data_IF_110250903612
#
_entry.id   IF_110250903612
#
_cell.length_a   1.000
_cell.length_b   1.000
_cell.length_c   1.000
_cell.angle_alpha   90.00
_cell.angle_beta   90.00
_cell.angle_gamma   90.00
#
_symmetry.space_group_name_H-M   'P 1'
#
loop_
_entity.id
_entity.type
_entity.pdbx_description
1 polymer ?
#
# COMPACT_ATOMS: atom_id res chain seq x y z
N UNK A 1 39.78 10.10 -66.52
CA UNK A 1 38.47 10.48 -66.46
C UNK A 1 38.42 9.69 -64.99
N UNK A 2 38.77 11.09 -64.27
CA UNK A 2 39.11 11.04 -62.61
C UNK A 2 37.86 11.23 -61.67
N UNK A 3 37.18 10.63 -61.59
CA UNK A 3 35.65 10.47 -60.31
C UNK A 3 36.14 10.48 -58.88
N UNK A 4 35.78 11.81 -58.00
CA UNK A 4 36.12 12.26 -57.10
C UNK A 4 34.94 12.19 -56.41
N UNK A 5 34.89 11.20 -55.33
CA UNK A 5 33.85 10.73 -54.66
C UNK A 5 33.72 11.55 -53.49
N UNK A 6 33.35 12.93 -53.50
CA UNK A 6 33.00 13.31 -51.80
C UNK A 6 31.76 12.58 -51.24
N UNK A 7 32.65 12.46 -49.28
CA UNK A 7 31.99 12.05 -48.24
C UNK A 7 31.10 12.97 -47.60
N UNK A 8 30.20 13.04 -47.78
CA UNK A 8 28.99 13.90 -47.04
C UNK A 8 29.07 13.58 -45.60
N UNK A 9 29.74 13.94 -45.19
CA UNK A 9 29.99 13.79 -43.18
C UNK A 9 28.73 14.04 -42.63
N UNK A 10 27.81 13.47 -41.95
CA UNK A 10 26.55 14.01 -41.55
C UNK A 10 27.00 13.74 -40.28
N UNK A 11 26.78 14.91 -39.52
CA UNK A 11 27.02 15.70 -38.14
C UNK A 11 25.63 15.30 -37.57
N UNK A 12 25.70 13.91 -36.52
CA UNK A 12 24.49 13.72 -35.69
C UNK A 12 24.33 14.75 -34.80
N UNK A 13 23.58 15.29 -34.43
CA UNK A 13 23.77 15.94 -33.37
C UNK A 13 23.13 14.84 -31.86
N UNK A 14 24.47 15.14 -30.64
CA UNK A 14 24.13 14.19 -29.87
C UNK A 14 22.91 14.68 -28.68
N UNK A 15 21.61 14.27 -29.06
CA UNK A 15 20.92 14.56 -28.02
C UNK A 15 21.79 14.17 -26.29
N UNK A 16 21.23 15.25 -25.58
CA UNK A 16 21.87 15.54 -24.15
C UNK A 16 21.13 14.63 -23.34
N UNK A 17 21.77 13.76 -22.84
CA UNK A 17 21.22 12.96 -21.64
C UNK A 17 20.25 13.30 -20.84
N UNK A 18 19.25 13.29 -20.27
CA UNK A 18 18.12 13.61 -19.97
C UNK A 18 18.59 12.88 -18.16
N UNK A 19 19.23 14.06 -17.20
CA UNK A 19 19.66 13.56 -16.12
C UNK A 19 18.30 13.20 -15.23
N UNK A 20 18.24 12.41 -15.06
CA UNK A 20 16.74 12.08 -14.11
C UNK A 20 16.70 12.76 -12.68
N UNK A 21 16.51 13.72 -12.72
CA UNK A 21 16.66 14.79 -11.79
C UNK A 21 16.00 14.16 -10.15
N UNK A 22 16.93 13.37 -9.46
CA UNK A 22 16.65 13.39 -7.50
C UNK A 22 16.40 14.33 -7.57
N UNK A 23 15.21 14.93 -7.28
CA UNK A 23 14.66 16.01 -6.26
C UNK A 23 15.01 15.92 -5.10
N UNK A 24 16.31 16.59 -4.50
CA UNK A 24 16.35 16.49 -2.76
C UNK A 24 14.73 16.36 -1.94
N UNK A 25 13.57 16.90 -2.16
CA UNK A 25 12.75 17.10 -1.90
C UNK A 25 12.04 15.70 -1.59
N UNK A 26 12.18 14.89 -2.38
CA UNK A 26 11.31 13.85 -2.61
C UNK A 26 12.56 12.65 -1.86
N UNK A 27 13.90 12.79 -1.77
CA UNK A 27 15.12 11.97 -0.67
C UNK A 27 14.42 12.30 1.12
N UNK A 28 14.12 13.76 1.27
CA UNK A 28 13.60 13.81 2.54
C UNK A 28 12.60 13.51 2.99
N UNK A 29 11.37 13.45 2.29
CA UNK A 29 10.31 12.96 2.60
C UNK A 29 10.46 11.69 2.90
N UNK A 30 10.88 10.63 1.72
CA UNK A 30 11.11 9.48 1.93
C UNK A 30 11.82 8.97 3.07
N UNK A 31 12.85 9.63 3.68
CA UNK A 31 13.55 9.48 5.08
C UNK A 31 12.75 9.67 5.89
N UNK A 32 11.99 10.76 6.48
CA UNK A 32 11.54 11.22 7.56
C UNK A 32 10.28 10.35 7.12
N UNK A 33 9.86 9.52 6.28
CA UNK A 33 8.63 8.38 6.29
C UNK A 33 9.56 7.18 6.94
N UNK A 34 10.63 6.93 6.23
CA UNK A 34 11.66 5.71 6.69
C UNK A 34 11.30 5.96 8.29
N UNK A 35 11.87 7.05 8.51
CA UNK A 35 12.14 7.36 10.27
C UNK A 35 10.86 6.63 11.22
N UNK A 36 9.31 7.27 10.52
CA UNK A 36 8.32 7.07 11.67
C UNK A 36 7.77 5.57 11.27
N UNK A 37 8.18 4.88 10.60
CA UNK A 37 7.60 3.63 10.67
C UNK A 37 8.31 2.46 10.92
N UNK A 38 9.87 3.05 11.47
CA UNK A 38 10.59 2.16 11.88
C UNK A 38 10.16 2.31 13.63
N UNK A 39 10.02 4.02 14.51
CA UNK A 39 9.59 4.43 15.18
C UNK A 39 7.98 3.66 15.87
N UNK A 40 7.52 3.07 15.01
CA UNK A 40 6.27 2.68 15.36
C UNK A 40 6.39 1.08 15.66
N UNK A 41 7.29 0.28 15.45
CA UNK A 41 7.53 -1.02 15.97
C UNK A 41 7.66 -1.02 17.09
N UNK A 42 6.40 -2.28 17.53
CA UNK A 42 6.18 -2.06 19.10
C UNK A 42 5.10 -1.48 19.43
N UNK A 43 4.89 -0.69 19.07
CA UNK A 43 3.10 0.07 18.97
C UNK A 43 1.81 -0.87 18.77
N UNK A 44 0.99 -1.05 19.69
CA UNK A 44 -0.01 -1.85 20.23
C UNK A 44 -1.39 -0.99 19.70
N UNK A 45 -1.98 -1.49 18.08
CA UNK A 45 -2.95 -0.64 17.62
C UNK A 45 -3.98 -0.83 19.18
N UNK A 46 -4.82 0.69 18.93
CA UNK A 46 -5.84 0.18 19.75
C UNK A 46 -6.84 -0.47 19.04
N UNK A 47 -7.59 -1.97 20.21
CA UNK A 47 -8.56 -2.49 19.73
C UNK A 47 -9.99 -1.77 19.80
N UNK A 48 -9.91 -0.44 20.19
CA UNK A 48 -11.62 0.09 19.97
C UNK A 48 -11.88 0.64 18.96
N UNK A 49 -11.10 0.96 17.80
CA UNK A 49 -10.88 1.88 16.63
C UNK A 49 -11.68 1.45 15.78
N UNK A 50 -12.97 1.95 15.28
CA UNK A 50 -14.15 1.63 14.56
C UNK A 50 -13.90 1.94 13.20
N UNK A 51 -14.02 1.18 12.18
CA UNK A 51 -14.81 1.19 11.24
C UNK A 51 -15.76 0.74 10.36
N UNK A 52 -15.86 0.63 9.13
CA UNK A 52 -17.12 0.00 8.87
C UNK A 52 -16.61 -1.15 7.53
N UNK A 53 -17.03 -2.22 7.46
CA UNK A 53 -16.47 -3.57 6.43
C UNK A 53 -17.06 -3.49 5.25
N UNK A 54 -16.82 -4.08 4.26
CA UNK A 54 -17.01 -4.00 2.79
C UNK A 54 -18.42 -4.46 2.53
N UNK A 55 -18.85 -4.72 3.69
CA UNK A 55 -20.46 -5.76 3.55
C UNK A 55 -21.49 -4.34 4.04
N UNK A 56 -20.98 -3.21 5.17
CA UNK A 56 -21.42 -2.11 5.51
C UNK A 56 -21.63 -2.46 7.37
N UNK A 57 -21.32 -3.43 7.55
CA UNK A 57 -21.39 -3.96 9.12
C UNK A 57 -20.11 -3.01 9.62
N UNK A 58 -20.43 -2.38 11.08
CA UNK A 58 -19.54 -1.90 12.04
C UNK A 58 -18.72 -3.37 12.40
N UNK A 59 -17.26 -2.46 12.35
CA UNK A 59 -15.88 -3.41 12.19
C UNK A 59 -15.27 -2.76 13.46
N UNK A 60 -14.86 -3.20 14.53
CA UNK A 60 -13.69 -3.17 15.06
C UNK A 60 -12.39 -3.73 15.61
N UNK A 61 -11.34 -3.14 15.75
CA UNK A 61 -10.36 -3.69 15.57
C UNK A 61 -10.21 -4.98 16.53
N UNK A 62 -10.88 -5.01 17.69
CA UNK A 62 -10.72 -5.98 18.78
C UNK A 62 -11.41 -7.14 18.03
N UNK A 63 -12.21 -7.22 16.74
CA UNK A 63 -12.50 -8.56 16.22
C UNK A 63 -11.58 -9.39 15.72
N UNK A 64 -10.04 -8.54 15.23
CA UNK A 64 -8.95 -9.14 15.26
C UNK A 64 -8.26 -9.22 16.25
N UNK A 65 -8.14 -8.44 17.18
CA UNK A 65 -6.90 -8.05 18.20
C UNK A 65 -7.29 -8.08 19.68
N UNK A 66 -7.31 -9.47 20.64
CA UNK A 66 -5.95 -10.29 20.38
C UNK A 66 -6.62 -10.97 19.48
N UNK A 67 -5.90 -12.04 18.44
CA UNK A 67 -6.52 -13.17 17.53
C UNK A 67 -5.48 -14.10 17.71
N UNK A 68 -5.89 -14.86 16.77
CA UNK A 68 -4.98 -16.50 16.56
C UNK A 68 -3.67 -15.88 15.39
N UNK A 69 -4.19 -14.97 14.67
CA UNK A 69 -3.03 -15.16 13.70
C UNK A 69 -2.41 -13.48 13.33
N UNK A 70 -1.68 -13.51 12.92
CA UNK A 70 -0.42 -12.18 12.41
C UNK A 70 -1.95 -11.61 11.23
N UNK A 71 -1.63 -10.40 11.22
CA UNK A 71 -2.28 -9.43 10.25
C UNK A 71 -1.23 -8.60 9.23
N UNK A 72 -1.91 -9.12 7.84
CA UNK A 72 -1.01 -7.92 7.31
C UNK A 72 -2.38 -6.56 6.92
N UNK A 73 -1.19 -5.60 7.53
CA UNK A 73 -1.93 -4.55 6.74
C UNK A 73 -1.61 -3.68 5.74
N UNK A 74 -2.92 -3.47 4.89
CA UNK A 74 -2.73 -2.28 4.16
C UNK A 74 -3.13 -1.34 3.92
N UNK A 75 -2.79 0.30 4.05
CA UNK A 75 -3.42 1.41 3.92
C UNK A 75 -3.50 2.11 2.82
N UNK A 76 -4.10 2.88 2.07
CA UNK A 76 -4.58 3.46 0.84
C UNK A 76 -5.99 3.83 0.77
N UNK A 77 -5.95 4.05 -0.47
CA UNK A 77 -7.66 4.58 -0.87
C UNK A 77 -7.90 3.65 -2.42
N UNK A 78 -9.14 3.37 -2.32
CA UNK A 78 -9.48 2.27 -2.91
C UNK A 78 -10.04 2.96 -4.66
N UNK A 79 -10.66 4.14 -4.36
CA UNK A 79 -10.39 5.18 -5.65
C UNK A 79 -9.26 5.58 -6.66
N UNK A 80 -8.23 4.75 -5.84
CA UNK A 80 -6.54 5.82 -6.53
C UNK A 80 -6.78 5.23 -8.10
N UNK A 81 -6.41 5.99 -8.87
CA UNK A 81 -6.25 5.61 -10.31
C UNK A 81 -4.86 5.14 -10.68
N UNK A 82 -4.32 5.69 -10.29
CA UNK A 82 -2.97 5.14 -10.27
C UNK A 82 -2.41 3.84 -9.41
N UNK A 83 -1.44 3.97 -8.88
CA UNK A 83 -0.45 2.71 -8.10
C UNK A 83 -1.27 1.80 -6.85
N UNK A 84 -2.55 2.46 -6.33
CA UNK A 84 -2.77 1.63 -5.16
C UNK A 84 -3.42 0.31 -6.02
N UNK A 85 -3.90 0.17 -6.88
CA UNK A 85 -4.07 -0.84 -7.52
C UNK A 85 -3.17 -2.10 -8.09
N UNK A 86 -1.61 -1.43 -8.05
CA UNK A 86 -0.31 -2.36 -8.60
C UNK A 86 0.22 -2.92 -7.14
N UNK A 87 0.16 -1.89 -5.93
CA UNK A 87 0.18 -2.53 -4.77
C UNK A 87 -0.11 -3.37 -4.23
N UNK A 88 -1.82 -3.51 -4.35
CA UNK A 88 -2.59 -4.62 -3.99
C UNK A 88 -2.26 -5.84 -4.93
N UNK A 89 -2.09 -6.05 -5.78
CA UNK A 89 -1.44 -6.82 -6.97
C UNK A 89 -0.06 -7.37 -6.38
N UNK A 90 0.89 -6.73 -6.21
CA UNK A 90 1.86 -7.15 -6.05
C UNK A 90 2.01 -7.90 -4.58
N UNK A 91 0.99 -7.32 -3.40
CA UNK A 91 1.07 -7.69 -2.50
C UNK A 91 0.78 -8.76 -2.57
N UNK A 92 -0.71 -9.25 -2.98
CA UNK A 92 -1.43 -10.55 -3.22
C UNK A 92 -0.82 -11.66 -4.33
N UNK A 93 0.20 -11.22 -5.24
CA UNK A 93 1.41 -11.88 -5.93
C UNK A 93 2.55 -12.40 -4.91
N UNK A 94 2.55 -11.90 -3.82
CA UNK A 94 3.61 -12.05 -2.94
C UNK A 94 2.94 -13.01 -1.84
N UNK A 95 2.15 -12.61 -1.20
CA UNK A 95 1.18 -13.78 -0.52
C UNK A 95 0.85 -15.33 -1.05
N UNK A 96 0.67 -15.10 -2.27
CA UNK A 96 0.58 -16.49 -3.45
C UNK A 96 1.42 -17.45 -3.53
N UNK A 97 2.63 -16.74 -3.30
CA UNK A 97 3.89 -17.33 -3.29
C UNK A 97 4.27 -18.14 -2.15
N UNK A 98 3.98 -17.81 -1.17
CA UNK A 98 4.45 -18.72 0.07
C UNK A 98 3.53 -19.26 0.38
N UNK A 99 4.02 -20.67 0.97
CA UNK A 99 3.44 -21.92 1.48
C UNK A 99 2.50 -21.50 3.04
N UNK A 100 1.47 -20.56 2.84
CA UNK A 100 0.57 -20.20 4.21
C UNK A 100 -0.75 -19.70 3.48
N UNK A 101 -1.82 -20.04 4.21
CA UNK A 101 -2.81 -19.78 4.28
C UNK A 101 -3.65 -18.70 4.59
N UNK A 102 -4.36 -17.67 3.97
CA UNK A 102 -4.71 -16.78 4.58
C UNK A 102 -6.29 -17.29 5.39
N UNK A 103 -6.61 -17.08 6.59
CA UNK A 103 -7.41 -17.18 7.41
C UNK A 103 -7.31 -18.66 8.51
N UNK A 104 -6.09 -19.11 8.21
CA UNK A 104 -5.46 -20.51 8.88
C UNK A 104 -3.87 -19.72 9.87
N UNK A 105 -3.40 -18.99 8.60
CA UNK A 105 -1.65 -18.84 9.09
C UNK A 105 -2.00 -17.10 9.21
N UNK A 106 -2.46 -16.03 8.41
CA UNK A 106 -2.76 -14.71 8.48
C UNK A 106 -4.36 -14.31 8.62
N UNK A 107 -4.40 -13.14 8.78
CA UNK A 107 -5.05 -12.17 7.57
C UNK A 107 -4.87 -11.32 7.16
N UNK A 108 -5.67 -10.06 6.53
CA UNK A 108 -5.47 -9.21 5.49
C UNK A 108 -6.29 -8.18 6.07
N UNK A 109 -6.05 -7.11 6.03
CA UNK A 109 -6.53 -5.79 6.79
C UNK A 109 -6.39 -5.03 5.90
N UNK A 110 -6.80 -4.09 5.11
CA UNK A 110 -6.81 -3.04 4.03
C UNK A 110 -8.02 -2.21 4.77
N UNK A 111 -7.34 -0.77 4.51
CA UNK A 111 -8.26 0.04 5.26
C UNK A 111 -7.78 1.28 4.43
N UNK A 112 -8.88 2.18 3.99
CA UNK A 112 -9.00 3.35 3.60
C UNK A 112 -8.52 4.21 4.24
N UNK A 113 -7.59 5.06 3.61
CA UNK A 113 -7.04 6.49 4.45
C UNK A 113 -7.71 7.94 3.68
N UNK A 114 -9.07 7.61 2.56
CA UNK A 114 -9.83 8.37 2.35
C UNK A 114 -11.12 8.80 3.51
N UNK A 115 -11.43 9.36 4.17
CA UNK A 115 -13.08 9.38 4.94
C UNK A 115 -13.99 9.48 3.65
N UNK A 116 -14.07 9.81 3.17
CA UNK A 116 -14.92 10.01 1.80
C UNK A 116 -15.58 8.66 0.93
N UNK A 117 -14.59 7.35 1.03
CA UNK A 117 -14.86 6.61 0.89
C UNK A 117 -15.60 5.51 1.32
N UNK A 118 -16.70 4.70 0.87
CA UNK A 118 -17.85 4.24 1.34
C UNK A 118 -17.70 2.52 1.39
N UNK A 119 -18.77 1.95 2.17
CA UNK A 119 -18.35 0.20 1.62
C UNK A 119 -18.91 -0.20 0.61
N UNK A 120 -19.66 0.61 -0.26
CA UNK A 120 -19.69 0.43 -1.90
C UNK A 120 -18.50 0.37 -2.74
N UNK A 121 -17.79 1.15 -2.51
CA UNK A 121 -16.43 1.49 -2.97
C UNK A 121 -15.54 0.19 -2.76
N UNK A 122 -15.33 0.09 -1.06
CA UNK A 122 -14.68 -0.84 -0.44
C UNK A 122 -15.08 -2.66 -0.72
N UNK A 123 -16.36 -2.83 -0.91
CA UNK A 123 -16.94 -4.22 -2.28
C UNK A 123 -16.44 -4.21 -3.37
N UNK A 124 -16.41 -3.28 -4.14
CA UNK A 124 -16.18 -3.51 -5.85
C UNK A 124 -14.35 -3.63 -5.43
N UNK A 125 -13.79 -3.42 -4.41
CA UNK A 125 -12.38 -3.56 -4.24
C UNK A 125 -11.95 -4.76 -4.05
N UNK A 126 -12.68 -4.87 -3.17
CA UNK A 126 -12.62 -6.26 -2.64
C UNK A 126 -13.16 -7.33 -4.00
N UNK A 127 -13.90 -7.22 -4.46
CA UNK A 127 -14.69 -7.99 -5.66
C UNK A 127 -13.35 -8.74 -6.56
N UNK A 128 -12.95 -7.11 -7.11
CA UNK A 128 -11.99 -6.96 -8.02
C UNK A 128 -10.13 -7.52 -7.84
N UNK A 129 -9.86 -7.57 -6.37
CA UNK A 129 -8.79 -7.80 -6.27
C UNK A 129 -8.62 -8.89 -5.84
N UNK A 130 -9.80 -9.68 -4.79
CA UNK A 130 -10.04 -11.45 -4.45
C UNK A 130 -9.40 -12.17 -4.80
N UNK A 131 -9.93 -12.65 -6.68
CA UNK A 131 -9.56 -13.44 -7.16
C UNK A 131 -7.83 -13.40 -7.50
N UNK A 132 -7.15 -12.49 -7.07
CA UNK A 132 -5.85 -12.60 -7.27
C UNK A 132 -4.31 -13.03 -6.43
N UNK A 133 -5.60 -12.98 -5.28
CA UNK A 133 -4.98 -13.55 -4.48
C UNK A 133 -4.68 -14.85 -4.34
N UNK A 134 -5.70 -16.57 -5.54
CA UNK A 134 -4.90 -17.40 -5.86
C UNK A 134 -4.90 -18.06 -4.74
N UNK A 135 -5.41 -17.67 -3.46
CA UNK A 135 -6.38 -18.85 -2.40
C UNK A 135 -7.11 -18.84 -1.70
N UNK A 136 -7.51 -20.30 -1.53
CA UNK A 136 -8.64 -20.45 -0.60
C UNK A 136 -8.30 -19.72 0.84
N UNK A 137 -10.07 -19.32 1.35
CA UNK A 137 -9.72 -18.51 2.44
C UNK A 137 -10.14 -17.20 2.11
N UNK A 138 -9.56 -16.36 1.67
CA UNK A 138 -9.40 -15.08 0.94
C UNK A 138 -10.68 -14.49 1.55
N UNK A 139 -11.54 -14.74 0.89
CA UNK A 139 -12.99 -14.23 1.26
C UNK A 139 -13.40 -13.98 2.45
N UNK A 140 -13.15 -14.42 3.56
CA UNK A 140 -13.22 -14.63 5.28
C UNK A 140 -12.25 -13.82 6.09
N UNK A 141 -10.65 -14.29 5.47
CA UNK A 141 -9.35 -14.10 5.76
C UNK A 141 -9.08 -12.00 5.57
N UNK A 142 -9.88 -11.72 4.40
CA UNK A 142 -9.58 -10.11 4.37
C UNK A 142 -10.76 -9.51 4.05
N UNK A 143 -10.66 -8.49 4.89
CA UNK A 143 -11.40 -7.07 5.48
C UNK A 143 -10.94 -5.88 4.67
N UNK A 144 -11.98 -5.22 3.90
CA UNK A 144 -11.21 -4.10 3.30
C UNK A 144 -12.48 -3.19 4.12
N UNK A 145 -11.56 -1.73 5.13
CA UNK A 145 -12.22 -1.03 5.82
C UNK A 145 -12.64 -0.03 5.14
N UNK A 146 -13.81 1.15 5.39
CA UNK A 146 -13.87 2.51 5.53
C UNK A 146 -14.09 2.81 7.31
N UNK A 147 -13.47 3.94 7.49
CA UNK A 147 -13.27 4.69 8.04
C UNK A 147 -13.85 6.45 8.14
N UNK A 148 -13.90 7.05 9.62
CA UNK A 148 -14.31 8.21 9.87
C UNK A 148 -12.50 9.23 9.75
N UNK A 149 -12.20 10.08 9.81
CA UNK A 149 -10.96 10.91 10.07
C UNK A 149 -10.75 10.65 11.24
N UNK A 150 -10.63 10.44 12.44
CA UNK A 150 -10.58 10.36 13.71
C UNK A 150 -9.78 9.36 13.64
N UNK A 151 -10.74 7.90 13.19
CA UNK A 151 -9.92 6.13 13.40
C UNK A 151 -9.01 6.26 12.31
N UNK A 152 -9.11 6.53 11.21
CA UNK A 152 -8.06 6.86 10.45
C UNK A 152 -6.81 7.57 10.35
N UNK A 153 -6.99 8.42 11.59
CA UNK A 153 -5.56 9.07 11.94
C UNK A 153 -4.88 8.84 13.12
N UNK A 154 -6.18 8.07 13.77
CA UNK A 154 -5.27 6.88 15.05
C UNK A 154 -4.62 6.00 14.35
N UNK A 155 -5.51 5.35 13.43
CA UNK A 155 -4.83 4.11 12.82
C UNK A 155 -3.34 4.46 12.25
N UNK A 156 -3.16 5.71 11.72
CA UNK A 156 -1.87 5.70 10.49
C UNK A 156 -0.99 6.05 11.61
N UNK A 157 -1.08 7.38 12.66
CA UNK A 157 -0.55 7.50 13.84
C UNK A 157 0.15 6.57 14.57
N UNK A 158 -0.47 5.39 14.85
CA UNK A 158 -0.09 4.41 15.82
C UNK A 158 0.83 3.42 14.75
N UNK A 159 0.44 3.52 13.33
CA UNK A 159 1.88 2.72 12.32
C UNK A 159 2.70 3.48 11.74
N UNK A 160 3.20 4.59 12.22
CA UNK A 160 3.44 5.78 11.45
C UNK A 160 3.80 6.03 9.80
N UNK A 161 2.22 5.35 9.20
CA UNK A 161 1.91 5.56 8.14
C UNK A 161 1.72 6.93 7.75
N UNK A 162 2.38 7.23 7.16
CA UNK A 162 2.26 9.37 6.01
C UNK A 162 1.04 9.40 5.20
N UNK A 163 0.62 9.95 5.03
CA UNK A 163 -0.18 10.19 3.85
C UNK A 163 -0.40 11.86 3.69
N UNK A 164 -0.71 12.65 2.66
CA UNK A 164 -1.40 13.85 2.50
C UNK A 164 -1.91 13.83 1.58
N UNK A 165 -2.95 14.80 1.25
CA UNK A 165 -3.58 15.46 0.07
C UNK A 165 -2.87 16.31 -0.80
N UNK A 166 -2.53 16.28 -2.25
CA UNK A 166 -1.91 16.90 -2.85
C UNK A 166 -2.46 17.96 -4.20
N UNK A 167 -2.53 18.63 -3.84
CA UNK A 167 -3.25 19.73 -4.48
C UNK A 167 -2.96 19.99 -5.91
N UNK A 168 -1.70 19.33 -6.51
CA UNK A 168 -1.05 19.23 -7.86
C UNK A 168 -1.54 18.21 -8.51
N UNK A 169 -1.78 16.89 -7.43
CA UNK A 169 -2.43 15.66 -8.58
C UNK A 169 -3.78 15.43 -8.54
N UNK A 170 -4.56 16.30 -7.40
CA UNK A 170 -6.00 16.24 -6.94
C UNK A 170 -6.05 14.60 -6.47
N UNK A 171 -5.32 14.05 -5.32
CA UNK A 171 -4.78 12.79 -4.66
C UNK A 171 -3.93 12.89 -3.50
N UNK A 172 -4.26 11.44 -3.06
CA UNK A 172 -3.23 11.08 -2.23
C UNK A 172 -2.50 10.63 -2.13
N UNK A 173 -0.96 11.22 -1.88
CA UNK A 173 0.01 10.71 -1.53
C UNK A 173 0.58 9.75 -0.27
N UNK A 174 0.96 8.62 -0.58
CA UNK A 174 1.80 7.91 0.44
C UNK A 174 2.19 6.89 -0.46
N UNK A 175 3.56 6.31 0.29
CA UNK A 175 4.07 5.03 0.10
C UNK A 175 3.70 3.42 -0.16
N UNK A 176 3.78 2.81 -1.20
CA UNK A 176 3.11 2.02 -1.03
C UNK A 176 3.86 1.02 0.00
N UNK A 177 3.24 0.43 1.00
CA UNK A 177 3.16 -0.09 2.32
C UNK A 177 2.91 -1.66 2.76
N UNK A 178 3.53 -2.72 3.50
CA UNK A 178 2.75 -3.41 3.71
C UNK A 178 3.45 -3.83 5.30
N UNK A 179 2.31 -3.26 6.47
CA UNK A 179 2.87 -4.00 7.75
C UNK A 179 2.01 -4.97 8.34
N UNK A 180 3.14 -5.38 9.14
CA UNK A 180 3.03 -6.97 9.80
C UNK A 180 2.77 -6.20 11.27
N UNK A 181 1.47 -7.40 11.66
CA UNK A 181 1.30 -6.75 12.98
C UNK A 181 1.06 -8.55 13.62
N UNK A 182 1.68 -8.04 14.75
CA UNK A 182 1.39 -9.99 16.07
C UNK A 182 -0.27 -10.15 16.05
N UNK A 183 -0.74 -10.95 16.53
CA UNK A 183 -1.90 -11.71 16.98
C UNK A 183 -2.86 -10.66 17.67
N UNK A 184 -1.50 -9.62 18.81
CA UNK A 184 -1.69 -8.98 19.80
C UNK A 184 -2.21 -7.54 19.31
N UNK A 185 -2.23 -7.64 17.86
CA UNK A 185 -2.15 -5.92 17.13
C UNK A 185 -0.50 -5.46 17.17
N UNK A 186 0.25 -5.65 17.61
CA UNK A 186 1.36 -4.98 17.72
C UNK A 186 2.36 -4.76 16.54
N UNK A 187 2.99 -3.82 15.93
CA UNK A 187 3.44 -3.37 14.95
C UNK A 187 4.80 -4.25 15.03
N UNK A 188 5.38 -5.29 14.18
CA UNK A 188 6.11 -5.80 14.13
C UNK A 188 7.29 -5.33 12.77
N UNK A 189 6.83 -4.71 11.87
CA UNK A 189 7.74 -4.67 10.52
C UNK A 189 7.04 -3.78 9.41
N UNK A 190 7.43 -3.77 8.64
CA UNK A 190 6.65 -2.70 7.48
C UNK A 190 7.89 -3.40 6.00
N UNK A 191 7.22 -3.83 4.94
CA UNK A 191 7.40 -3.90 3.46
C UNK A 191 7.29 -2.05 2.73
N UNK A 192 8.67 -1.63 2.26
CA UNK A 192 8.13 -0.24 1.08
C UNK A 192 8.16 -0.64 0.30
N UNK A 193 7.99 0.44 -1.00
CA UNK A 193 7.89 0.25 -2.17
C UNK A 193 7.67 -1.51 -3.10
N UNK A 194 7.17 -1.18 -4.26
CA UNK A 194 6.42 -2.62 -5.20
C UNK A 194 7.62 -3.21 -5.19
N UNK A 195 9.05 -2.93 -5.28
CA UNK A 195 10.17 -3.94 -5.55
C UNK A 195 10.84 -4.78 -4.89
N UNK A 196 10.12 -4.50 -3.18
CA UNK A 196 10.27 -5.34 -2.28
C UNK A 196 9.30 -6.36 -2.08
N UNK A 197 8.62 -6.20 -3.14
CA UNK A 197 7.00 -7.14 -2.96
C UNK A 197 7.19 -8.05 -3.91
N UNK A 198 7.63 -8.14 -4.92
CA UNK A 198 8.12 -8.91 -5.58
C UNK A 198 9.32 -9.60 -6.74
N UNK A 199 10.35 -10.01 -5.72
CA UNK A 199 11.65 -10.72 -6.13
C UNK A 199 11.61 -12.52 -5.82
#
# INVERSE_FOLDING_TARGET
MTRLALFLLLAIPALPAQQSGHSPSRNIEAKEEASSQLDSIGVVLDPTLQFTDERGYPFQLRQLFPGKQPVVLLLGYYSCPAMCGQVLDAAFRALSDVDLQPGEHYRILNVSVDPKETPAIAKARKETFLPRLRKTGGEDAWRVLVGDEANIAALTKATGFQYYWSKLTNQYAHPPSLIFLTPEGKVVGALRGVEGMGT
#
